data_IF_613559520068
#
_entry.id   IF_613559520068
#
_cell.length_a   1.000
_cell.length_b   1.000
_cell.length_c   1.000
_cell.angle_alpha   90.00
_cell.angle_beta   90.00
_cell.angle_gamma   90.00
#
_symmetry.space_group_name_H-M   'P 1'
#
loop_
_entity.id
_entity.type
_entity.pdbx_description
1 polymer ?
#
# COMPACT_ATOMS: atom_id res chain seq x y z
N UNK A 1 7.21 -45.07 -18.35
CA UNK A 1 8.46 -45.23 -18.94
C UNK A 1 9.20 -43.26 -18.13
N UNK A 2 9.72 -44.28 -17.10
CA UNK A 2 10.66 -42.98 -16.56
C UNK A 2 12.30 -42.99 -17.10
N UNK A 3 12.35 -41.57 -17.23
CA UNK A 3 13.16 -41.09 -18.21
C UNK A 3 14.72 -40.92 -17.56
N UNK A 4 15.36 -41.74 -17.32
CA UNK A 4 16.76 -41.87 -16.83
C UNK A 4 17.33 -40.73 -17.38
N UNK A 5 18.09 -39.87 -16.72
CA UNK A 5 19.34 -38.76 -17.36
C UNK A 5 20.74 -39.66 -16.38
N UNK A 6 21.45 -40.31 -18.10
CA UNK A 6 22.71 -40.95 -17.47
C UNK A 6 23.79 -39.46 -17.57
N UNK A 7 24.54 -39.95 -16.30
CA UNK A 7 25.61 -38.67 -15.88
C UNK A 7 26.71 -40.49 -16.60
N UNK A 8 27.80 -39.69 -17.38
CA UNK A 8 28.93 -40.58 -17.35
C UNK A 8 30.25 -39.61 -16.82
N UNK A 9 30.65 -39.40 -15.59
CA UNK A 9 32.00 -39.13 -15.63
C UNK A 9 33.24 -39.54 -16.05
N UNK A 10 33.72 -39.13 -16.94
CA UNK A 10 35.34 -39.79 -17.80
C UNK A 10 35.79 -38.12 -17.17
N UNK A 11 37.44 -38.12 -16.34
CA UNK A 11 38.24 -36.72 -16.46
C UNK A 11 37.97 -35.92 -16.40
N UNK A 12 37.51 -34.69 -15.59
CA UNK A 12 37.56 -33.37 -15.85
C UNK A 12 36.81 -32.52 -16.67
N UNK A 13 36.01 -33.45 -17.82
CA UNK A 13 35.39 -32.94 -18.86
C UNK A 13 33.76 -33.68 -18.70
N UNK A 14 32.66 -32.92 -18.25
CA UNK A 14 31.21 -33.72 -18.08
C UNK A 14 30.51 -33.51 -19.52
N UNK A 15 30.32 -34.20 -20.19
CA UNK A 15 29.50 -34.64 -21.29
C UNK A 15 28.25 -34.38 -21.46
N UNK A 16 27.40 -33.19 -22.10
CA UNK A 16 25.87 -33.55 -21.90
C UNK A 16 25.51 -33.95 -23.56
N UNK A 17 25.17 -35.44 -23.43
CA UNK A 17 24.10 -35.84 -24.45
C UNK A 17 22.69 -35.68 -24.55
N UNK A 18 22.12 -34.71 -24.77
CA UNK A 18 20.47 -34.47 -24.71
C UNK A 18 19.85 -35.03 -26.21
N UNK A 19 19.15 -35.82 -26.60
CA UNK A 19 18.69 -37.12 -27.15
C UNK A 19 17.53 -36.16 -28.21
N UNK A 20 17.59 -34.57 -28.26
CA UNK A 20 16.66 -33.93 -29.09
C UNK A 20 17.17 -32.64 -29.73
N UNK A 21 18.51 -32.12 -29.26
CA UNK A 21 19.10 -30.79 -30.21
C UNK A 21 20.79 -31.46 -30.02
N UNK A 22 20.75 -31.38 -31.15
CA UNK A 22 22.09 -32.00 -31.43
C UNK A 22 23.15 -31.02 -31.31
N UNK A 23 23.85 -30.33 -30.36
CA UNK A 23 23.97 -29.17 -29.65
C UNK A 23 25.13 -29.70 -28.71
N UNK A 24 26.54 -29.57 -29.09
CA UNK A 24 27.68 -29.78 -28.52
C UNK A 24 28.02 -28.64 -27.97
N UNK A 25 28.35 -28.38 -26.50
CA UNK A 25 28.42 -27.41 -26.06
C UNK A 25 29.96 -27.68 -25.46
N UNK A 26 31.04 -27.59 -25.47
CA UNK A 26 32.24 -27.42 -24.21
C UNK A 26 32.47 -26.70 -23.30
N UNK A 27 31.84 -26.55 -22.19
CA UNK A 27 32.02 -24.85 -21.56
C UNK A 27 33.04 -25.77 -20.47
N UNK A 28 33.87 -24.72 -20.08
CA UNK A 28 35.16 -25.02 -18.94
C UNK A 28 35.44 -24.04 -17.85
N UNK A 29 34.36 -23.82 -16.90
CA UNK A 29 34.44 -22.25 -15.55
C UNK A 29 32.82 -23.00 -15.27
N UNK A 30 33.80 -23.20 -13.73
CA UNK A 30 32.52 -23.89 -12.50
C UNK A 30 31.17 -22.72 -12.13
N UNK A 31 31.97 -21.16 -11.88
CA UNK A 31 31.28 -20.17 -11.40
C UNK A 31 30.14 -19.55 -12.61
N UNK A 32 30.30 -19.53 -13.89
CA UNK A 32 29.32 -20.05 -15.27
C UNK A 32 28.37 -20.82 -15.13
N UNK A 33 28.98 -22.29 -14.30
CA UNK A 33 27.82 -23.31 -14.16
C UNK A 33 26.95 -23.29 -13.69
N UNK A 34 27.04 -22.82 -11.91
CA UNK A 34 25.90 -22.47 -10.98
C UNK A 34 24.79 -21.28 -11.33
N UNK A 35 25.16 -20.43 -12.21
CA UNK A 35 24.91 -19.09 -12.94
C UNK A 35 23.85 -19.79 -14.38
N UNK A 36 24.11 -20.41 -15.11
CA UNK A 36 23.94 -21.29 -16.11
C UNK A 36 22.37 -22.22 -15.81
N UNK A 37 22.82 -22.82 -14.77
CA UNK A 37 22.42 -23.78 -14.40
C UNK A 37 20.94 -22.98 -13.48
N UNK A 38 20.99 -21.93 -12.78
CA UNK A 38 20.19 -21.69 -11.86
C UNK A 38 19.25 -20.58 -12.40
N UNK A 39 19.66 -20.16 -13.76
CA UNK A 39 18.92 -19.72 -15.09
C UNK A 39 18.12 -20.48 -15.57
N UNK A 40 18.12 -21.49 -16.31
CA UNK A 40 17.85 -23.05 -16.31
C UNK A 40 17.09 -23.82 -15.41
N UNK A 41 17.24 -23.79 -14.87
CA UNK A 41 16.53 -24.39 -13.17
C UNK A 41 15.12 -23.38 -13.53
N UNK A 42 15.15 -22.23 -12.86
CA UNK A 42 14.35 -20.92 -12.88
C UNK A 42 13.94 -20.99 -14.63
N UNK A 43 14.08 -20.81 -15.78
CA UNK A 43 13.84 -21.10 -16.88
C UNK A 43 12.99 -22.60 -17.01
N UNK A 44 12.41 -23.65 -16.95
CA UNK A 44 12.34 -24.60 -16.58
C UNK A 44 11.28 -24.43 -15.68
N UNK A 45 11.49 -24.19 -14.87
CA UNK A 45 10.33 -23.64 -13.62
C UNK A 45 9.44 -23.24 -14.20
N UNK A 46 9.68 -21.79 -14.84
CA UNK A 46 9.11 -20.75 -15.32
C UNK A 46 7.79 -21.69 -16.63
N UNK A 47 8.68 -22.28 -16.99
CA UNK A 47 7.57 -22.73 -18.61
C UNK A 47 6.45 -23.44 -17.66
N UNK A 48 6.69 -24.27 -16.43
CA UNK A 48 5.60 -25.18 -16.19
C UNK A 48 4.51 -24.46 -15.31
N UNK A 49 5.14 -23.30 -14.82
CA UNK A 49 4.06 -22.15 -14.13
C UNK A 49 3.35 -21.21 -15.02
N UNK A 50 3.60 -21.53 -16.14
CA UNK A 50 3.29 -20.65 -17.65
C UNK A 50 1.85 -21.52 -17.64
N UNK A 51 2.46 -22.72 -18.12
CA UNK A 51 1.21 -23.77 -18.97
C UNK A 51 0.70 -23.88 -17.79
N UNK A 52 0.44 -24.00 -16.60
CA UNK A 52 -0.77 -23.78 -15.36
C UNK A 52 -1.68 -22.61 -15.17
N UNK A 53 -0.96 -21.46 -15.69
CA UNK A 53 -1.62 -20.20 -15.78
C UNK A 53 -2.52 -20.16 -17.14
N UNK A 54 -2.23 -20.33 -18.29
CA UNK A 54 -2.59 -20.92 -19.22
C UNK A 54 -3.97 -21.71 -19.17
N UNK A 55 -3.94 -22.99 -18.19
CA UNK A 55 -4.75 -23.74 -17.85
C UNK A 55 -6.14 -22.79 -17.30
N UNK A 56 -5.45 -22.28 -16.34
CA UNK A 56 -6.30 -21.36 -15.16
C UNK A 56 -7.49 -20.65 -16.70
N UNK A 57 -7.17 -19.51 -17.08
CA UNK A 57 -7.24 -18.71 -17.89
C UNK A 57 -8.36 -19.49 -19.05
N UNK A 58 -7.96 -20.32 -19.52
CA UNK A 58 -8.72 -21.19 -20.57
C UNK A 58 -9.70 -21.85 -19.62
N UNK A 59 -9.51 -22.23 -18.51
CA UNK A 59 -10.87 -22.70 -17.84
C UNK A 59 -11.80 -21.56 -16.69
N UNK A 60 -11.51 -20.54 -17.08
CA UNK A 60 -12.47 -19.18 -17.15
C UNK A 60 -13.31 -18.99 -18.07
N UNK A 61 -12.53 -19.01 -19.05
CA UNK A 61 -13.09 -18.65 -20.50
C UNK A 61 -14.14 -19.38 -20.82
N UNK A 62 -14.00 -20.83 -20.58
CA UNK A 62 -14.92 -21.96 -21.34
C UNK A 62 -15.80 -22.22 -20.50
N UNK A 63 -15.78 -22.17 -18.68
CA UNK A 63 -16.62 -22.76 -17.28
C UNK A 63 -17.94 -21.70 -17.83
N UNK A 64 -19.42 -22.06 -18.01
CA UNK A 64 -20.73 -21.37 -17.77
C UNK A 64 -20.92 -21.19 -16.56
N UNK A 65 -20.83 -22.26 -15.72
CA UNK A 65 -21.28 -22.52 -14.31
C UNK A 65 -20.70 -22.04 -13.15
N UNK A 66 -19.51 -21.04 -13.57
CA UNK A 66 -19.03 -19.97 -12.65
C UNK A 66 -19.26 -18.53 -12.97
N UNK A 67 -19.91 -17.95 -11.71
CA UNK A 67 -20.14 -16.97 -12.12
C UNK A 67 -19.53 -15.91 -12.87
N UNK A 68 -19.45 -14.91 -13.49
CA UNK A 68 -18.30 -14.35 -13.79
C UNK A 68 -17.91 -13.23 -12.99
N UNK A 69 -18.47 -12.73 -11.46
CA UNK A 69 -17.99 -12.08 -10.55
C UNK A 69 -16.35 -13.06 -10.01
N UNK A 70 -16.74 -14.90 -9.91
CA UNK A 70 -16.08 -15.71 -9.48
C UNK A 70 -14.74 -15.50 -10.39
N UNK A 71 -14.93 -15.05 -11.90
CA UNK A 71 -14.32 -15.42 -13.00
C UNK A 71 -13.49 -14.02 -12.19
N UNK A 72 -13.78 -13.26 -12.23
CA UNK A 72 -13.01 -11.60 -12.08
C UNK A 72 -12.56 -12.26 -11.24
N UNK A 73 -12.48 -12.34 -9.78
CA UNK A 73 -11.52 -12.82 -8.89
C UNK A 73 -10.58 -13.34 -8.95
N UNK A 74 -10.61 -14.81 -9.74
CA UNK A 74 -9.57 -15.54 -9.73
C UNK A 74 -8.45 -14.85 -10.85
N UNK A 75 -8.91 -14.31 -11.60
CA UNK A 75 -8.16 -13.59 -12.68
C UNK A 75 -7.38 -12.19 -12.15
N UNK A 76 -7.84 -11.47 -11.01
CA UNK A 76 -7.08 -10.52 -10.13
C UNK A 76 -6.29 -11.03 -9.66
N UNK A 77 -6.59 -12.90 -8.73
CA UNK A 77 -5.53 -12.75 -8.15
C UNK A 77 -4.51 -13.58 -8.82
N UNK A 78 -4.68 -14.43 -10.07
CA UNK A 78 -3.32 -14.54 -10.68
C UNK A 78 -2.63 -12.89 -11.54
N UNK A 79 -3.24 -11.71 -11.78
CA UNK A 79 -2.48 -10.98 -12.31
C UNK A 79 -1.61 -10.53 -10.53
N UNK A 80 -2.32 -10.55 -9.78
CA UNK A 80 -1.49 -10.05 -8.38
C UNK A 80 -0.21 -11.24 -8.10
N UNK A 81 -0.73 -12.17 -8.29
CA UNK A 81 0.69 -13.45 -8.31
C UNK A 81 1.45 -13.66 -9.52
N UNK A 82 1.57 -13.15 -10.31
CA UNK A 82 2.26 -12.73 -11.51
C UNK A 82 3.27 -11.76 -11.32
N UNK A 83 2.50 -10.33 -10.42
CA UNK A 83 3.57 -9.23 -10.13
C UNK A 83 4.25 -9.98 -8.96
N UNK A 84 3.79 -10.37 -7.86
CA UNK A 84 5.05 -10.86 -6.91
C UNK A 84 5.58 -12.22 -7.61
N UNK A 85 5.83 -13.09 -8.23
CA UNK A 85 6.89 -13.69 -8.76
C UNK A 85 7.76 -12.75 -9.00
N UNK A 86 7.66 -11.77 -9.79
CA UNK A 86 8.22 -11.23 -10.46
C UNK A 86 9.33 -10.25 -9.73
N UNK A 87 8.88 -10.03 -8.47
CA UNK A 87 9.18 -9.13 -7.61
C UNK A 87 10.38 -9.85 -5.92
N UNK A 88 10.15 -11.42 -6.08
CA UNK A 88 10.65 -11.88 -5.14
C UNK A 88 11.98 -11.65 -4.85
N UNK A 89 12.87 -11.17 -5.83
CA UNK A 89 14.22 -10.90 -5.52
C UNK A 89 14.40 -9.37 -5.34
N UNK A 90 13.86 -8.34 -4.90
CA UNK A 90 13.70 -7.32 -4.89
C UNK A 90 13.68 -6.73 -3.71
N UNK A 91 14.61 -5.39 -3.02
CA UNK A 91 14.55 -5.18 -2.13
C UNK A 91 13.02 -3.92 -1.65
N UNK A 92 12.32 -3.88 -3.01
CA UNK A 92 11.49 -2.59 -2.72
C UNK A 92 9.96 -3.14 -2.26
N UNK A 93 9.76 -3.07 -0.77
CA UNK A 93 8.42 -3.27 -0.68
C UNK A 93 7.52 -2.30 -1.13
N UNK A 94 6.53 -2.43 -2.36
CA UNK A 94 5.56 -1.79 -3.09
C UNK A 94 4.15 -2.34 -2.51
N UNK A 95 3.35 -1.67 -2.08
CA UNK A 95 2.34 -1.70 -1.27
C UNK A 95 1.21 -2.30 -1.64
N UNK A 96 0.68 -1.01 -3.15
CA UNK A 96 -0.42 -1.26 -3.96
C UNK A 96 -0.08 -2.16 -5.70
N UNK A 97 -1.38 -2.47 -5.83
CA UNK A 97 -1.16 -3.36 -7.34
C UNK A 97 -0.54 -2.59 -8.27
N UNK A 98 -1.24 -1.07 -8.50
CA UNK A 98 -0.70 -0.22 -9.41
C UNK A 98 0.56 -0.26 -9.82
N UNK A 99 1.42 0.05 -8.71
CA UNK A 99 2.93 0.16 -8.17
C UNK A 99 3.67 -1.11 -8.91
N UNK A 100 3.04 -2.21 -8.44
CA UNK A 100 3.49 -3.36 -8.86
C UNK A 100 3.28 -3.40 -10.11
N UNK A 101 2.51 -3.34 -11.05
CA UNK A 101 2.13 -3.20 -12.47
C UNK A 101 3.19 -2.51 -13.08
N UNK A 102 2.99 -0.96 -12.80
CA UNK A 102 4.30 -0.60 -13.22
C UNK A 102 5.81 -0.46 -13.01
N UNK A 103 5.85 -1.12 -12.14
CA UNK A 103 7.26 -1.59 -12.08
C UNK A 103 7.72 -2.63 -12.77
N UNK A 104 6.89 -3.79 -12.65
CA UNK A 104 7.00 -4.78 -13.71
C UNK A 104 7.01 -4.88 -15.08
N UNK A 105 5.58 -3.78 -15.45
CA UNK A 105 5.61 -3.46 -16.77
C UNK A 105 7.06 -2.74 -17.63
N UNK A 106 7.74 -2.16 -16.57
CA UNK A 106 8.99 -1.52 -16.54
C UNK A 106 9.97 -2.51 -16.81
N UNK A 107 9.79 -3.30 -16.32
CA UNK A 107 10.77 -4.32 -16.06
C UNK A 107 11.17 -5.72 -17.45
N UNK A 108 9.83 -5.87 -17.86
CA UNK A 108 9.72 -6.51 -18.42
C UNK A 108 9.43 -6.01 -20.38
N UNK A 109 9.78 -4.68 -20.41
CA UNK A 109 9.87 -4.29 -21.28
C UNK A 109 8.23 -3.65 -22.01
N UNK A 110 7.45 -3.84 -21.47
CA UNK A 110 6.34 -3.67 -21.82
C UNK A 110 5.90 -2.16 -22.45
N UNK A 111 5.32 -2.08 -23.59
CA UNK A 111 4.62 -0.78 -24.36
C UNK A 111 3.49 0.07 -23.20
N UNK A 112 3.54 1.21 -23.86
CA UNK A 112 2.59 2.21 -22.87
C UNK A 112 1.13 1.79 -22.91
N UNK A 113 1.00 0.94 -24.32
CA UNK A 113 -0.13 0.36 -24.94
C UNK A 113 -0.39 -0.89 -23.93
N UNK A 114 -0.49 -1.69 -23.93
CA UNK A 114 0.32 -3.24 -23.20
C UNK A 114 -0.02 -2.85 -21.65
N UNK A 115 0.96 -1.33 -20.86
CA UNK A 115 0.89 -1.24 -19.13
C UNK A 115 -0.76 -0.86 -18.85
N UNK A 116 -1.00 0.25 -20.55
CA UNK A 116 -2.50 0.74 -19.81
C UNK A 116 -3.80 0.08 -19.94
N UNK A 117 -3.43 -1.25 -20.35
CA UNK A 117 -4.33 -2.55 -20.94
C UNK A 117 -4.45 -3.21 -19.29
N UNK A 118 -2.98 -3.44 -18.98
CA UNK A 118 -3.41 -3.66 -17.40
C UNK A 118 -3.99 -2.87 -16.73
N UNK A 119 -3.60 -1.94 -16.71
CA UNK A 119 -4.27 -1.00 -15.73
C UNK A 119 -5.59 -0.67 -15.89
N UNK A 120 -5.92 -1.06 -16.83
CA UNK A 120 -7.68 -1.49 -17.13
C UNK A 120 -8.18 -2.19 -16.61
N UNK A 121 -7.73 -3.67 -16.90
CA UNK A 121 -7.95 -4.52 -16.29
C UNK A 121 -7.90 -4.73 -14.60
N UNK A 122 -7.10 -4.01 -14.26
CA UNK A 122 -6.80 -3.63 -12.79
C UNK A 122 -8.55 -3.07 -12.00
N UNK A 123 -8.46 -1.81 -13.05
CA UNK A 123 -9.52 -1.10 -12.48
C UNK A 123 -11.16 -1.90 -12.88
N UNK A 124 -11.66 -2.02 -13.59
CA UNK A 124 -12.25 -2.91 -13.94
C UNK A 124 -12.71 -4.01 -13.08
N UNK A 125 -11.24 -4.46 -12.42
CA UNK A 125 -11.54 -6.18 -11.51
C UNK A 125 -12.34 -5.66 -10.20
N UNK A 126 -11.69 -4.32 -9.93
CA UNK A 126 -11.40 -3.24 -8.45
C UNK A 126 -13.49 -2.98 -8.63
N UNK A 127 -13.79 -2.20 -9.63
CA UNK A 127 -14.95 -2.01 -9.97
C UNK A 127 -16.10 -3.12 -9.53
N UNK A 128 -16.22 -4.77 -10.64
CA UNK A 128 -16.72 -5.63 -10.21
C UNK A 128 -16.56 -6.11 -8.95
N UNK A 129 -15.48 -6.40 -8.24
CA UNK A 129 -15.36 -6.70 -7.00
C UNK A 129 -15.76 -5.87 -5.39
N UNK A 130 -16.09 -4.49 -5.60
CA UNK A 130 -16.77 -3.84 -4.90
C UNK A 130 -18.07 -3.74 -5.43
N UNK A 131 -18.44 -4.36 -6.18
CA UNK A 131 -19.85 -4.60 -6.68
C UNK A 131 -20.47 -2.97 -7.65
N UNK A 132 -19.67 -2.22 -7.92
CA UNK A 132 -20.03 -0.86 -8.59
C UNK A 132 -20.42 -0.99 -10.23
N UNK A 133 -19.73 -2.24 -10.82
CA UNK A 133 -20.06 -2.50 -12.19
C UNK A 133 -20.69 -3.82 -12.55
N UNK A 134 -21.69 -3.97 -13.17
CA UNK A 134 -21.93 -4.93 -13.73
C UNK A 134 -21.04 -6.07 -14.46
N UNK A 135 -20.21 -6.93 -14.40
CA UNK A 135 -19.21 -8.20 -14.79
C UNK A 135 -20.28 -8.25 -16.12
N UNK A 136 -19.78 -8.46 -17.77
CA UNK A 136 -19.83 -8.33 -18.69
C UNK A 136 -19.28 -9.38 -19.56
N UNK A 137 -20.10 -10.39 -20.27
CA UNK A 137 -18.82 -11.44 -20.75
C UNK A 137 -17.52 -11.17 -21.68
N UNK A 138 -18.20 -9.98 -22.49
CA UNK A 138 -16.91 -9.74 -23.28
C UNK A 138 -16.14 -8.99 -22.87
N UNK A 139 -16.23 -7.99 -22.20
CA UNK A 139 -14.72 -7.47 -21.29
C UNK A 139 -14.17 -8.73 -20.74
N UNK A 140 -14.37 -10.10 -20.00
CA UNK A 140 -13.76 -10.49 -19.40
C UNK A 140 -13.27 -10.97 -20.45
N UNK A 141 -13.41 -11.58 -21.68
CA UNK A 141 -12.36 -12.40 -23.16
C UNK A 141 -11.59 -11.42 -22.91
N UNK A 142 -11.84 -9.95 -23.16
CA UNK A 142 -11.19 -8.83 -23.47
C UNK A 142 -9.82 -8.79 -22.13
N UNK A 143 -10.31 -8.74 -21.11
CA UNK A 143 -9.17 -9.05 -20.34
C UNK A 143 -8.61 -10.51 -19.76
N UNK A 144 -9.25 -11.49 -20.45
CA UNK A 144 -8.13 -12.88 -20.57
C UNK A 144 -7.77 -12.13 -21.45
N UNK A 145 -7.25 -11.55 -22.79
CA UNK A 145 -6.57 -11.97 -23.53
C UNK A 145 -5.26 -10.97 -23.18
N UNK A 146 -5.61 -9.70 -22.50
CA UNK A 146 -4.38 -8.99 -21.66
C UNK A 146 -3.97 -9.76 -20.48
N UNK A 147 -4.42 -10.47 -20.06
CA UNK A 147 -3.23 -11.52 -19.20
C UNK A 147 -2.99 -12.52 -20.04
N UNK A 148 -3.17 -13.62 -20.61
CA UNK A 148 -2.66 -14.16 -21.66
C UNK A 148 -1.26 -13.45 -22.26
N UNK A 149 -1.40 -12.26 -22.70
CA UNK A 149 -0.41 -11.51 -23.52
C UNK A 149 0.99 -10.84 -22.47
N UNK A 150 0.38 -10.74 -21.23
CA UNK A 150 1.27 -10.31 -20.14
C UNK A 150 1.91 -11.63 -19.80
N UNK A 151 1.54 -13.04 -19.67
CA UNK A 151 2.13 -14.26 -19.17
C UNK A 151 3.18 -14.63 -20.88
N UNK A 152 2.99 -14.20 -21.55
CA UNK A 152 3.75 -14.40 -22.70
C UNK A 152 4.84 -13.43 -22.61
N UNK A 153 4.63 -12.53 -22.09
CA UNK A 153 5.86 -11.31 -22.07
C UNK A 153 6.87 -11.89 -21.07
N UNK A 154 6.09 -12.02 -19.90
CA UNK A 154 7.20 -12.33 -18.72
C UNK A 154 7.46 -13.89 -18.69
N UNK A 155 7.13 -15.00 -19.51
CA UNK A 155 7.58 -16.31 -19.55
C UNK A 155 8.40 -16.62 -20.82
N UNK A 156 8.54 -15.96 -21.69
CA UNK A 156 8.40 -15.90 -23.29
C UNK A 156 7.72 -16.86 -24.08
N UNK A 157 6.91 -17.68 -23.64
CA UNK A 157 6.02 -18.90 -24.36
C UNK A 157 4.91 -18.10 -24.76
N UNK A 158 4.61 -18.66 -26.06
CA UNK A 158 3.48 -18.28 -27.19
C UNK A 158 1.86 -18.80 -26.07
N UNK A 159 0.99 -18.20 -26.58
CA UNK A 159 -0.07 -18.34 -25.83
C UNK A 159 -0.69 -19.46 -26.50
N UNK A 160 -0.97 -20.69 -25.47
CA UNK A 160 -1.86 -22.38 -26.31
C UNK A 160 -2.93 -21.59 -27.24
N UNK A 161 -3.04 -22.30 -28.57
CA UNK A 161 -3.60 -22.39 -29.83
C UNK A 161 -5.53 -22.12 -28.95
N UNK A 162 -5.57 -22.96 -28.24
CA UNK A 162 -6.94 -23.27 -27.87
C UNK A 162 -7.53 -21.99 -27.32
N UNK A 163 -6.56 -21.56 -25.94
CA UNK A 163 -6.78 -20.12 -25.71
C UNK A 163 -7.05 -19.11 -26.82
N UNK A 164 -6.23 -18.78 -27.31
CA UNK A 164 -5.84 -17.98 -28.38
C UNK A 164 -7.04 -17.77 -29.59
N UNK A 165 -8.01 -18.94 -29.90
CA UNK A 165 -9.13 -19.05 -30.33
C UNK A 165 -10.26 -18.40 -29.59
N UNK A 166 -10.53 -18.63 -28.85
CA UNK A 166 -11.52 -17.77 -27.68
C UNK A 166 -11.12 -16.29 -27.28
N UNK A 167 -9.93 -15.81 -27.55
CA UNK A 167 -9.55 -14.21 -27.50
C UNK A 167 -10.17 -13.42 -28.44
N UNK A 168 -10.95 -12.36 -28.16
CA UNK A 168 -11.21 -11.32 -29.40
C UNK A 168 -9.71 -11.07 -30.49
N UNK A 169 -9.99 -10.98 -31.33
CA UNK A 169 -9.16 -10.76 -32.58
C UNK A 169 -9.15 -8.88 -32.74
N UNK A 170 -10.00 -8.24 -32.38
CA UNK A 170 -9.91 -6.82 -32.12
C UNK A 170 -9.03 -6.64 -30.97
N UNK A 171 -8.00 -5.35 -30.74
CA UNK A 171 -7.73 -4.76 -29.81
C UNK A 171 -8.19 -4.12 -29.05
N UNK A 172 -8.32 -4.25 -27.63
CA UNK A 172 -9.23 -2.96 -26.83
C UNK A 172 -8.75 -1.74 -27.01
N UNK A 173 -9.54 -0.93 -27.02
CA UNK A 173 -9.67 0.59 -26.91
C UNK A 173 -10.25 0.68 -25.32
N UNK A 174 -8.97 1.26 -25.06
CA UNK A 174 -9.18 1.69 -23.62
C UNK A 174 -9.70 2.77 -23.67
N UNK A 175 -10.71 3.67 -22.98
CA UNK A 175 -11.04 4.94 -22.51
C UNK A 175 -9.62 5.77 -21.80
N UNK A 176 -9.48 6.43 -22.64
CA UNK A 176 -8.47 7.73 -21.92
C UNK A 176 -9.19 8.84 -21.14
N UNK A 177 -9.14 9.36 -20.17
CA UNK A 177 -10.51 10.32 -19.63
C UNK A 177 -9.25 11.55 -19.80
N UNK A 178 -10.49 12.11 -20.60
CA UNK A 178 -9.68 13.33 -20.53
C UNK A 178 -9.62 14.21 -19.59
N UNK A 179 -8.65 14.92 -18.56
CA UNK A 179 -8.36 15.81 -17.50
C UNK A 179 -9.72 16.96 -17.76
N UNK A 180 -10.48 17.14 -17.00
CA UNK A 180 -11.72 17.76 -17.50
C UNK A 180 -10.81 18.76 -16.24
N UNK A 181 -10.34 20.30 -16.99
CA UNK A 181 -10.22 21.76 -16.22
C UNK A 181 -11.17 22.35 -15.10
N UNK A 182 -11.16 21.41 -13.88
CA UNK A 182 -11.49 21.79 -12.85
C UNK A 182 -10.75 21.26 -11.62
N UNK A 183 -10.93 22.28 -10.62
CA UNK A 183 -9.92 22.09 -9.34
C UNK A 183 -10.26 20.39 -9.10
N UNK A 184 -9.13 19.68 -8.56
CA UNK A 184 -9.23 18.98 -8.39
C UNK A 184 -8.89 18.39 -7.16
N UNK A 185 -9.80 17.77 -6.29
CA UNK A 185 -9.78 17.76 -4.94
C UNK A 185 -8.50 16.72 -4.19
N UNK A 186 -8.41 16.32 -4.64
CA UNK A 186 -7.42 14.27 -4.29
C UNK A 186 -6.91 13.67 -5.63
N UNK A 187 -5.95 13.74 -5.83
CA UNK A 187 -5.37 12.63 -7.41
C UNK A 187 -4.23 11.87 -6.72
N UNK A 188 -4.90 10.24 -6.56
CA UNK A 188 -3.39 9.33 -6.43
C UNK A 188 -3.05 9.16 -7.39
N UNK A 189 -1.27 9.32 -7.73
CA UNK A 189 -0.72 9.11 -8.58
C UNK A 189 1.04 7.94 -8.26
N UNK A 190 1.24 7.48 -9.50
CA UNK A 190 2.33 6.79 -9.40
C UNK A 190 3.56 7.66 -9.56
N UNK A 191 4.63 7.87 -9.12
CA UNK A 191 6.12 8.76 -9.52
C UNK A 191 6.77 7.89 -10.77
N UNK A 192 6.99 8.57 -11.20
CA UNK A 192 7.87 7.98 -12.75
C UNK A 192 9.40 8.33 -12.41
N UNK A 193 9.66 9.78 -12.86
CA UNK A 193 10.68 10.36 -12.50
C UNK A 193 10.40 12.27 -12.41
N UNK A 194 12.17 12.46 -12.58
CA UNK A 194 11.53 14.14 -11.86
C UNK A 194 12.57 14.76 -13.23
N UNK A 195 12.34 16.32 -13.63
CA UNK A 195 13.45 16.70 -13.94
C UNK A 195 13.84 18.10 -13.25
N UNK A 196 14.23 19.04 -13.33
CA UNK A 196 14.38 20.60 -12.85
C UNK A 196 13.44 21.14 -12.32
N UNK A 197 11.81 20.72 -12.77
CA UNK A 197 10.85 21.65 -12.95
C UNK A 197 9.48 21.02 -12.50
N UNK A 198 9.51 19.34 -12.94
CA UNK A 198 8.16 19.08 -12.92
C UNK A 198 8.82 17.58 -12.77
N UNK A 199 7.79 17.29 -11.75
CA UNK A 199 7.15 15.28 -11.66
C UNK A 199 6.58 15.06 -12.86
N UNK A 200 6.82 14.20 -13.76
CA UNK A 200 6.27 12.82 -14.39
C UNK A 200 5.90 11.70 -13.47
N UNK A 201 4.06 11.90 -13.37
CA UNK A 201 3.45 10.51 -12.84
C UNK A 201 2.57 10.00 -13.44
N UNK A 202 1.76 9.00 -13.32
CA UNK A 202 0.73 8.54 -13.71
C UNK A 202 -0.16 8.45 -13.02
N UNK A 203 -1.59 8.67 -13.47
CA UNK A 203 -2.66 8.64 -12.21
C UNK A 203 -2.87 7.01 -11.74
N UNK A 204 -3.30 6.49 -10.67
CA UNK A 204 -3.50 5.35 -10.60
C UNK A 204 -4.93 5.51 -10.78
N UNK A 205 -5.93 5.68 -10.45
CA UNK A 205 -7.47 6.03 -10.92
C UNK A 205 -7.86 6.39 -12.30
N UNK A 206 -7.10 6.34 -13.00
CA UNK A 206 -7.64 7.09 -14.76
C UNK A 206 -6.40 6.33 -15.22
N UNK A 207 -6.45 6.00 -16.50
CA UNK A 207 -5.37 5.78 -17.75
C UNK A 207 -5.25 7.20 -18.39
N UNK A 208 -3.63 7.20 -18.81
CA UNK A 208 -3.75 8.26 -19.74
C UNK A 208 -2.47 7.80 -20.12
N UNK A 209 -1.97 8.44 -21.12
CA UNK A 209 -1.07 7.82 -22.22
C UNK A 209 0.35 8.37 -22.27
N UNK A 210 0.12 9.56 -21.28
CA UNK A 210 1.47 10.37 -21.35
C UNK A 210 1.22 10.50 -20.10
N UNK A 211 2.76 10.49 -19.22
CA UNK A 211 2.81 10.72 -17.63
C UNK A 211 1.98 12.30 -17.36
N UNK A 212 1.27 12.53 -16.59
CA UNK A 212 1.14 13.88 -16.17
C UNK A 212 2.47 14.42 -15.74
N UNK A 213 1.88 15.87 -16.03
CA UNK A 213 2.99 17.10 -15.56
C UNK A 213 2.63 17.57 -14.14
N UNK A 214 4.02 17.09 -12.73
CA UNK A 214 3.47 18.32 -11.55
C UNK A 214 4.34 18.99 -11.76
N UNK A 215 3.81 20.51 -11.55
CA UNK A 215 4.93 21.79 -10.93
C UNK A 215 4.72 21.71 -9.78
N UNK A 216 6.21 21.61 -9.00
CA UNK A 216 6.42 21.32 -7.85
C UNK A 216 7.67 22.96 -7.58
N UNK A 217 7.58 23.37 -5.94
CA UNK A 217 8.48 24.22 -6.00
C UNK A 217 8.04 25.32 -6.29
N UNK A 218 6.86 25.94 -6.28
CA UNK A 218 5.97 27.46 -6.71
C UNK A 218 5.91 28.15 -5.23
N UNK A 219 6.62 28.59 -4.91
CA UNK A 219 6.65 29.88 -4.16
C UNK A 219 5.22 30.06 -3.49
N UNK A 220 5.16 29.83 -1.85
CA UNK A 220 3.52 30.39 -1.32
C UNK A 220 2.61 29.00 -1.62
N UNK A 221 3.00 28.28 -2.52
CA UNK A 221 2.08 27.07 -2.99
C UNK A 221 2.79 25.79 -2.36
N UNK A 222 4.02 25.27 -2.95
CA UNK A 222 4.55 24.11 -2.33
C UNK A 222 5.81 24.11 -2.74
N UNK A 223 6.32 25.06 -2.01
CA UNK A 223 7.67 25.26 -2.11
C UNK A 223 8.72 24.74 -0.92
N UNK A 224 7.87 24.44 -0.03
CA UNK A 224 8.17 23.31 0.73
C UNK A 224 8.93 22.30 0.51
N UNK A 225 8.24 21.36 -0.29
CA UNK A 225 8.51 20.45 -0.78
C UNK A 225 9.77 20.11 -1.70
N UNK A 226 10.01 21.00 -2.18
CA UNK A 226 11.32 21.24 -2.71
C UNK A 226 12.28 20.08 -2.40
N UNK A 227 12.71 19.24 -1.04
CA UNK A 227 13.78 19.26 -0.49
C UNK A 227 13.15 17.93 -0.52
N UNK A 228 11.98 17.25 -0.27
CA UNK A 228 11.40 16.05 -0.44
C UNK A 228 11.57 15.45 -1.96
N UNK A 229 10.72 16.39 -2.67
CA UNK A 229 10.62 16.09 -4.26
C UNK A 229 12.43 15.24 -4.47
N UNK A 230 13.01 16.08 -3.96
CA UNK A 230 14.71 14.75 -4.91
C UNK A 230 14.49 13.94 -4.30
N UNK A 231 14.23 13.67 -3.27
CA UNK A 231 14.49 12.10 -2.34
C UNK A 231 13.15 10.93 -2.63
N UNK A 232 12.94 11.31 -3.78
CA UNK A 232 11.50 10.25 -4.25
C UNK A 232 11.90 9.28 -5.17
N UNK A 233 12.00 8.65 -4.95
CA UNK A 233 12.21 6.91 -5.75
C UNK A 233 11.05 6.68 -6.71
N UNK A 234 11.34 5.95 -8.17
CA UNK A 234 10.89 5.63 -8.89
C UNK A 234 10.07 4.75 -8.41
N UNK A 235 8.65 4.86 -8.84
CA UNK A 235 7.21 4.26 -8.55
C UNK A 235 6.70 4.16 -7.37
N UNK A 236 7.63 5.33 -6.26
CA UNK A 236 6.57 5.71 -4.92
C UNK A 236 5.18 6.03 -5.64
N UNK A 237 4.57 5.64 -4.30
CA UNK A 237 2.55 6.67 -4.20
C UNK A 237 2.65 7.68 -3.66
N UNK A 238 1.97 8.51 -4.04
CA UNK A 238 1.87 9.86 -4.22
C UNK A 238 0.16 10.18 -4.14
N UNK A 239 -0.58 10.80 -2.70
CA UNK A 239 -1.76 11.85 -2.58
C UNK A 239 -1.21 13.00 -3.18
N UNK A 240 -1.81 14.28 -4.19
CA UNK A 240 -1.65 15.27 -4.71
C UNK A 240 -3.54 15.53 -3.61
N UNK A 241 -3.43 16.57 -3.07
CA UNK A 241 -4.59 17.43 -2.38
C UNK A 241 -4.42 18.64 -3.09
N UNK A 242 -5.62 19.26 -3.10
CA UNK A 242 -6.15 20.45 -3.88
C UNK A 242 -5.32 21.04 -5.25
N UNK A 243 -5.39 20.30 -6.03
CA UNK A 243 -4.70 19.89 -7.51
C UNK A 243 -5.36 21.54 -7.91
N UNK A 244 -4.94 21.85 -8.41
CA UNK A 244 -4.91 23.20 -9.81
C UNK A 244 -4.48 22.76 -11.00
N UNK A 245 -5.08 22.52 -11.82
CA UNK A 245 -4.67 22.52 -13.08
C UNK A 245 -4.28 24.15 -13.93
N UNK A 246 -3.14 23.89 -14.63
CA UNK A 246 -2.89 25.17 -15.61
C UNK A 246 -3.54 24.97 -16.82
N UNK A 247 -3.36 26.41 -18.03
CA UNK A 247 -4.15 26.16 -19.40
C UNK A 247 -3.44 25.48 -20.03
N UNK A 248 -2.30 24.83 -19.95
CA UNK A 248 -1.51 24.03 -20.71
C UNK A 248 -1.41 22.89 -19.84
N UNK A 249 -2.36 21.90 -19.34
CA UNK A 249 -2.55 20.76 -18.34
C UNK A 249 -1.79 19.97 -17.37
N UNK A 250 -1.18 21.04 -16.68
CA UNK A 250 0.30 20.68 -15.94
C UNK A 250 -0.93 20.95 -14.58
N UNK A 251 -0.40 20.18 -13.36
CA UNK A 251 -1.07 19.80 -11.93
C UNK A 251 -0.23 20.48 -11.32
N UNK A 252 -0.67 21.70 -10.20
CA UNK A 252 -0.20 22.40 -9.13
C UNK A 252 -0.81 22.21 -7.93
N UNK A 253 -0.20 21.58 -7.41
CA UNK A 253 -0.85 20.17 -5.64
C UNK A 253 -0.33 21.46 -5.09
N UNK A 254 -1.48 21.89 -3.96
CA UNK A 254 -1.09 22.56 -2.80
C UNK A 254 -0.23 21.77 -1.86
N UNK A 255 -0.87 20.57 -1.75
CA UNK A 255 0.09 19.34 -0.66
C UNK A 255 0.46 18.31 -1.59
N UNK A 256 1.60 17.36 -1.05
CA UNK A 256 1.91 16.06 -1.86
C UNK A 256 2.25 15.25 -0.68
N UNK A 257 1.00 14.11 -0.34
CA UNK A 257 1.93 13.05 0.89
C UNK A 257 2.25 12.00 -0.15
N UNK A 258 3.40 11.81 0.69
CA UNK A 258 4.22 10.75 -0.17
C UNK A 258 4.04 9.38 1.23
N UNK A 259 3.37 8.60 -0.10
CA UNK A 259 3.32 6.88 0.27
C UNK A 259 1.72 7.15 1.59
N UNK A 260 0.91 7.41 0.75
CA UNK A 260 -0.21 7.63 1.51
C UNK A 260 -0.97 6.66 2.86
N UNK A 261 -0.39 5.31 2.37
CA UNK A 261 -0.90 4.22 3.13
C UNK A 261 0.10 3.72 4.65
N UNK A 262 1.30 5.03 4.20
CA UNK A 262 2.33 4.33 5.97
C UNK A 262 2.07 5.54 6.82
N UNK A 263 0.71 4.89 7.36
CA UNK A 263 0.52 5.87 8.55
C UNK A 263 1.12 6.31 9.89
N UNK A 264 1.69 7.17 9.70
CA UNK A 264 2.40 8.05 11.08
C UNK A 264 1.85 8.53 12.52
N UNK A 265 2.10 8.03 13.70
CA UNK A 265 1.37 8.74 14.49
C UNK A 265 2.09 10.44 15.04
N UNK A 266 1.21 10.98 15.24
CA UNK A 266 1.24 12.75 15.20
C UNK A 266 2.34 12.91 16.47
N UNK A 267 2.26 11.68 17.65
CA UNK A 267 2.79 11.95 18.53
C UNK A 267 4.27 11.50 18.24
N UNK A 268 4.70 10.49 17.15
CA UNK A 268 5.99 10.72 17.00
C UNK A 268 6.31 11.07 15.73
N UNK A 269 6.10 12.20 15.53
CA UNK A 269 6.15 13.32 14.41
C UNK A 269 6.54 14.17 15.46
N UNK A 270 5.67 14.65 16.39
CA UNK A 270 6.39 15.82 17.23
C UNK A 270 7.59 15.72 18.12
N UNK A 271 7.78 14.59 18.50
CA UNK A 271 9.17 13.70 19.23
C UNK A 271 10.10 14.19 18.06
N UNK A 272 10.04 14.45 16.45
CA UNK A 272 11.29 14.37 16.18
C UNK A 272 11.53 15.98 16.36
N UNK A 273 10.60 16.89 16.91
CA UNK A 273 11.07 18.23 16.87
C UNK A 273 11.59 18.37 18.42
N UNK A 274 12.46 18.97 18.86
CA UNK A 274 13.19 19.38 20.27
C UNK A 274 13.46 20.79 20.09
N UNK A 275 13.57 20.97 21.26
CA UNK A 275 14.19 22.18 21.85
C UNK A 275 15.40 22.63 21.11
N UNK A 276 16.08 21.93 20.90
CA UNK A 276 17.54 22.01 20.69
C UNK A 276 17.86 21.51 18.62
N UNK A 277 16.84 21.15 18.33
CA UNK A 277 16.98 20.83 16.93
C UNK A 277 15.91 19.57 16.53
N UNK A 278 15.63 20.00 15.16
CA UNK A 278 14.62 18.15 14.51
C UNK A 278 15.82 17.83 13.68
N UNK A 279 15.70 16.00 13.79
CA UNK A 279 16.01 15.25 12.91
C UNK A 279 15.17 13.97 13.06
N UNK A 280 15.01 13.58 11.79
CA UNK A 280 14.26 12.11 11.74
C UNK A 280 14.74 11.27 12.61
N UNK A 281 15.86 10.90 12.81
CA UNK A 281 16.42 9.55 13.45
C UNK A 281 16.06 9.65 15.07
N UNK A 282 15.64 10.99 15.68
CA UNK A 282 14.51 11.22 16.79
C UNK A 282 13.38 9.81 16.76
N UNK A 283 12.71 9.95 15.57
CA UNK A 283 12.13 8.65 15.57
C UNK A 283 12.08 7.32 15.27
N UNK A 284 13.22 6.81 14.88
CA UNK A 284 14.01 5.82 15.29
C UNK A 284 14.51 5.53 16.40
N UNK A 285 15.51 6.60 17.08
CA UNK A 285 15.84 6.49 18.84
C UNK A 285 14.36 5.87 19.61
N UNK A 286 13.20 6.99 19.43
CA UNK A 286 12.18 6.81 19.95
C UNK A 286 11.96 5.69 19.66
N UNK A 287 11.78 4.82 18.61
CA UNK A 287 11.55 3.71 18.56
C UNK A 287 11.63 2.59 19.31
N UNK A 288 12.83 2.56 19.43
CA UNK A 288 14.54 1.70 20.08
C UNK A 288 14.05 1.85 21.15
N UNK A 289 13.36 3.16 22.22
CA UNK A 289 13.40 3.40 23.33
C UNK A 289 12.61 2.33 23.95
N UNK A 290 12.69 1.94 25.45
CA UNK A 290 11.57 1.09 26.26
C UNK A 290 10.67 2.11 25.89
N UNK A 291 9.37 2.02 26.22
CA UNK A 291 8.16 2.72 26.64
C UNK A 291 8.50 2.85 28.20
N UNK A 292 8.34 4.10 28.70
CA UNK A 292 8.32 4.97 29.90
C UNK A 292 6.88 4.67 30.59
N UNK A 293 6.69 3.89 32.09
CA UNK A 293 5.58 3.99 32.59
C UNK A 293 5.89 4.28 33.71
N UNK A 294 6.35 6.25 33.53
CA UNK A 294 6.36 6.92 35.01
C UNK A 294 4.85 7.16 35.15
N UNK A 295 4.85 7.63 36.42
CA UNK A 295 3.34 7.90 37.12
C UNK A 295 2.81 9.18 36.04
N UNK A 296 3.34 10.36 35.58
CA UNK A 296 2.59 11.61 35.52
C UNK A 296 2.01 11.24 33.79
N UNK A 297 2.49 9.98 33.23
CA UNK A 297 1.65 9.24 31.97
C UNK A 297 0.48 8.60 32.08
N UNK A 298 0.71 7.66 33.43
CA UNK A 298 -0.36 7.14 33.87
C UNK A 298 -1.62 7.95 34.13
N UNK A 299 -1.49 9.24 35.08
CA UNK A 299 -2.32 9.88 35.49
C UNK A 299 -3.09 10.80 34.72
N UNK A 300 -2.45 11.24 33.53
CA UNK A 300 -2.70 11.81 32.20
C UNK A 300 -3.92 10.73 31.39
N UNK A 301 -3.88 9.41 30.90
CA UNK A 301 -4.20 8.29 30.71
C UNK A 301 -5.43 7.92 31.56
N UNK A 302 -5.33 8.17 32.57
CA UNK A 302 -6.49 8.43 33.69
C UNK A 302 -7.62 9.40 33.88
N UNK A 303 -6.86 10.39 33.10
CA UNK A 303 -7.76 11.55 33.04
C UNK A 303 -8.37 11.94 31.94
N UNK A 304 -7.64 11.23 30.56
CA UNK A 304 -8.63 11.27 29.46
C UNK A 304 -9.59 10.37 29.37
N UNK A 305 -9.22 9.11 30.40
CA UNK A 305 -10.55 8.34 30.31
C UNK A 305 -11.87 8.85 31.27
N UNK A 306 -11.21 9.51 32.13
CA UNK A 306 -12.34 10.37 32.66
C UNK A 306 -13.14 11.55 32.10
N UNK A 307 -12.38 11.98 31.49
CA UNK A 307 -12.77 13.04 30.81
C UNK A 307 -13.87 12.53 29.63
N UNK A 308 -13.78 11.12 28.90
CA UNK A 308 -14.48 10.08 27.95
C UNK A 308 -15.89 9.74 28.76
N UNK A 309 -15.78 9.51 29.92
CA UNK A 309 -16.51 8.88 30.54
C UNK A 309 -17.76 10.22 31.30
N UNK A 310 -17.44 11.11 31.69
CA UNK A 310 -17.90 12.68 31.50
C UNK A 310 -18.97 13.27 30.23
N UNK A 311 -17.71 13.08 29.32
CA UNK A 311 -18.62 13.38 27.99
C UNK A 311 -20.07 12.25 27.41
N UNK A 312 -19.26 11.11 27.55
CA UNK A 312 -20.48 10.10 27.02
C UNK A 312 -21.78 9.57 27.77
N UNK A 313 -21.17 9.08 29.15
CA UNK A 313 -22.52 9.05 30.23
C UNK A 313 -23.47 9.88 30.16
N UNK A 314 -24.67 9.22 30.01
CA UNK A 314 -25.92 10.48 29.77
C UNK A 314 -26.63 10.38 31.60
N UNK A 315 -25.72 9.72 32.29
CA UNK A 315 -26.39 9.42 34.07
C UNK A 315 -25.03 10.01 35.18
N UNK A 316 -25.33 9.64 36.37
CA UNK A 316 -24.58 9.97 37.44
C UNK A 316 -23.53 9.49 37.22
N UNK A 317 -22.18 10.56 37.01
CA UNK A 317 -20.98 9.93 36.58
C UNK A 317 -20.57 9.78 38.53
N UNK A 318 -19.79 8.38 38.29
CA UNK A 318 -19.18 8.38 39.95
C UNK A 318 -17.43 7.77 39.90
N UNK A 319 -17.05 8.50 40.58
CA UNK A 319 -15.57 8.25 40.80
C UNK A 319 -15.66 6.44 40.78
N UNK A 320 -15.63 5.88 41.98
CA UNK A 320 -15.64 5.04 42.27
C UNK A 320 -15.76 3.59 40.81
N UNK A 321 -16.95 3.89 40.03
CA UNK A 321 -17.33 3.34 38.58
C UNK A 321 -16.33 3.44 37.71
N UNK A 322 -15.62 4.66 37.58
CA UNK A 322 -15.02 5.19 36.82
C UNK A 322 -13.39 4.11 36.76
N UNK A 323 -12.96 4.67 38.14
CA UNK A 323 -11.65 4.02 38.92
C UNK A 323 -11.75 1.96 38.42
N UNK A 324 -12.87 2.09 38.85
CA UNK A 324 -13.72 0.82 38.23
C UNK A 324 -12.90 0.01 36.77
N UNK A 325 -13.57 1.14 35.70
CA UNK A 325 -12.93 1.04 34.38
C UNK A 325 -10.93 1.30 34.08
N UNK A 326 -10.59 2.29 35.01
CA UNK A 326 -9.37 2.02 34.77
C UNK A 326 -8.55 1.05 35.82
N UNK A 327 -8.89 0.39 36.21
CA UNK A 327 -8.10 -0.74 36.71
C UNK A 327 -8.21 -1.94 35.92
N UNK A 328 -9.59 -2.05 35.42
CA UNK A 328 -9.90 -3.28 34.05
C UNK A 328 -8.77 -3.22 32.97
N UNK A 329 -8.53 -1.52 32.51
CA UNK A 329 -7.89 -0.75 31.20
C UNK A 329 -6.00 -1.11 31.66
N UNK A 330 -5.98 -0.36 32.71
CA UNK A 330 -4.54 -0.32 32.69
C UNK A 330 -3.89 -0.93 34.17
N UNK A 331 -4.45 -2.19 34.55
CA UNK A 331 -4.26 -3.48 35.53
C UNK A 331 -2.83 -3.61 35.53
N UNK A 332 -2.07 -3.68 34.28
CA UNK A 332 -0.84 -3.99 34.19
C UNK A 332 0.50 -3.23 34.41
N UNK A 333 -0.06 -1.33 33.93
CA UNK A 333 1.15 -0.19 33.85
C UNK A 333 0.69 0.03 35.58
N UNK A 334 -0.17 0.18 36.24
CA UNK A 334 0.05 0.56 37.33
C UNK A 334 0.49 -0.46 38.56
N UNK A 335 0.58 -1.94 38.16
CA UNK A 335 1.29 -2.88 38.72
C UNK A 335 2.70 -2.86 38.38
N UNK A 336 3.19 -2.10 36.88
CA UNK A 336 4.56 -2.00 36.53
C UNK A 336 4.65 -0.88 36.85
N UNK A 337 4.15 -0.08 37.39
CA UNK A 337 5.10 1.46 37.63
C UNK A 337 5.70 1.52 38.72
N UNK A 338 7.32 1.03 38.41
CA UNK A 338 8.10 1.55 39.63
C UNK A 338 8.10 2.57 40.81
N UNK A 339 7.52 3.62 40.81
CA UNK A 339 6.89 4.96 41.31
C UNK A 339 5.55 4.66 42.24
N UNK A 340 4.86 3.64 42.12
CA UNK A 340 3.83 3.48 42.65
C UNK A 340 3.95 1.64 43.77
N UNK A 341 5.62 1.71 43.98
CA UNK A 341 5.55 0.60 45.01
C UNK A 341 5.67 1.40 45.91
N UNK A 342 5.96 2.47 46.29
CA UNK A 342 6.21 3.53 47.47
C UNK A 342 5.23 3.66 48.26
N UNK A 343 4.51 3.31 49.26
CA UNK A 343 2.83 3.14 49.66
C UNK A 343 2.84 5.43 49.70
N UNK A 344 3.59 5.92 50.15
CA UNK A 344 3.32 7.17 50.18
C UNK A 344 2.62 8.14 49.26
N UNK A 345 3.80 8.30 47.86
CA UNK A 345 3.75 8.07 46.68
C UNK A 345 2.60 7.80 45.76
N UNK A 346 2.36 6.22 46.16
CA UNK A 346 0.89 5.71 46.03
C UNK A 346 -0.05 6.30 46.38
N UNK A 347 -0.46 6.68 47.33
CA UNK A 347 -1.30 7.51 48.12
C UNK A 347 -1.36 8.55 47.40
N UNK A 348 -0.68 9.76 47.31
CA UNK A 348 -0.57 10.92 46.55
C UNK A 348 -0.92 10.29 44.77
N UNK A 349 -0.93 9.35 44.26
CA UNK A 349 -1.69 9.25 43.12
C UNK A 349 -2.98 9.10 42.85
N UNK A 350 -3.30 8.50 44.10
CA UNK A 350 -5.10 8.21 43.74
C UNK A 350 -5.83 9.38 44.34
N UNK A 351 -4.69 10.22 45.33
CA UNK A 351 -5.48 11.55 45.41
C UNK A 351 -5.82 12.48 44.45
N UNK A 352 -4.38 12.69 43.71
CA UNK A 352 -4.26 13.40 42.48
C UNK A 352 -5.51 12.72 40.89
N UNK A 353 -5.70 11.63 41.15
CA UNK A 353 -6.63 10.65 40.12
C UNK A 353 -7.45 11.27 40.73
N UNK A 354 -7.86 11.35 42.19
CA UNK A 354 -9.57 11.87 42.30
C UNK A 354 -9.26 13.35 41.86
N UNK A 355 -8.76 13.91 42.56
CA UNK A 355 -8.62 15.58 42.07
C UNK A 355 -8.80 16.22 40.72
N UNK A 356 -8.17 15.21 39.57
CA UNK A 356 -8.60 15.13 38.06
C UNK A 356 -9.94 15.06 38.21
N UNK A 357 -10.36 13.63 38.46
CA UNK A 357 -11.94 13.43 37.80
C UNK A 357 -12.94 14.84 38.52
N UNK A 358 -12.61 15.45 39.83
CA UNK A 358 -13.94 16.44 40.72
C UNK A 358 -13.05 17.58 39.80
N UNK A 359 -12.12 17.90 39.28
CA UNK A 359 -11.77 19.08 38.37
C UNK A 359 -12.29 18.78 36.46
N UNK A 360 -12.49 17.68 36.20
CA UNK A 360 -12.77 17.37 35.13
C UNK A 360 -14.23 17.42 34.94
N UNK A 361 -15.12 16.84 35.86
CA UNK A 361 -16.31 17.34 36.21
C UNK A 361 -16.78 18.26 36.46
N UNK A 362 -16.32 19.28 37.43
CA UNK A 362 -16.72 20.78 37.11
C UNK A 362 -16.61 21.06 35.79
N UNK A 363 -15.40 21.20 35.06
CA UNK A 363 -15.02 21.68 33.70
C UNK A 363 -16.35 21.19 33.07
N UNK A 364 -16.55 20.02 33.16
CA UNK A 364 -17.91 19.59 31.99
C UNK A 364 -18.50 19.79 32.42
N UNK A 365 -19.61 20.11 33.56
CA UNK A 365 -20.82 20.29 34.14
C UNK A 365 -20.87 21.92 34.32
N UNK A 366 -20.16 22.80 34.75
CA UNK A 366 -20.30 24.14 34.50
C UNK A 366 -19.47 25.15 33.65
N UNK A 367 -18.34 24.71 33.15
CA UNK A 367 -17.45 25.74 32.33
C UNK A 367 -18.17 25.65 30.95
N UNK A 368 -18.69 24.86 30.67
CA UNK A 368 -18.83 24.28 29.07
C UNK A 368 -19.99 25.24 28.65
N UNK A 369 -21.23 25.50 30.08
CA UNK A 369 -22.23 26.12 30.32
C UNK A 369 -22.04 27.67 30.18
N UNK A 370 -20.89 28.10 30.79
CA UNK A 370 -20.82 29.09 30.81
C UNK A 370 -20.50 30.03 29.60
N UNK A 371 -21.05 31.46 29.63
CA UNK A 371 -21.27 32.44 28.40
C UNK A 371 -19.74 32.54 27.74
N UNK A 372 -19.44 32.65 26.69
CA UNK A 372 -18.59 31.94 25.69
C UNK A 372 -18.12 31.11 25.46
N UNK A 373 -18.12 30.20 25.88
CA UNK A 373 -17.63 28.79 25.60
C UNK A 373 -19.01 28.08 25.05
N UNK A 374 -20.06 27.93 25.42
CA UNK A 374 -21.41 27.54 24.86
C UNK A 374 -21.08 25.89 24.34
N UNK A 375 -20.30 25.24 24.72
CA UNK A 375 -19.85 23.83 24.34
C UNK A 375 -21.32 22.85 24.92
N UNK A 376 -22.10 22.38 23.73
CA UNK A 376 -23.25 21.36 23.87
C UNK A 376 -22.25 19.93 24.40
N UNK A 377 -22.50 18.73 25.01
CA UNK A 377 -22.01 17.63 25.27
C UNK A 377 -22.64 16.79 24.39
N UNK A 378 -23.96 16.92 23.53
CA UNK A 378 -24.11 16.46 22.48
C UNK A 378 -23.72 15.85 21.04
N UNK A 379 -22.91 17.27 20.79
CA UNK A 379 -21.97 17.82 19.73
C UNK A 379 -20.90 17.79 20.28
N UNK A 380 -19.93 17.49 21.18
CA UNK A 380 -18.64 16.95 21.66
C UNK A 380 -17.76 15.68 20.84
N UNK A 381 -17.79 15.83 19.35
CA UNK A 381 -17.23 14.51 18.95
C UNK A 381 -15.50 14.53 19.62
N UNK A 382 -15.26 13.75 20.50
CA UNK A 382 -13.69 13.88 20.79
C UNK A 382 -12.87 12.84 19.38
N UNK A 383 -11.91 13.86 19.44
CA UNK A 383 -10.98 13.18 17.83
C UNK A 383 -11.04 11.80 17.73
N UNK A 384 -11.27 11.37 16.59
CA UNK A 384 -11.50 9.41 16.60
C UNK A 384 -9.59 9.99 16.34
N UNK A 385 -9.00 8.59 16.85
CA UNK A 385 -7.84 8.22 16.85
C UNK A 385 -7.22 8.17 15.10
N UNK A 386 -7.97 8.05 14.04
CA UNK A 386 -7.66 7.19 12.95
C UNK A 386 -8.92 8.43 11.92
N UNK A 387 -8.78 9.09 11.15
CA UNK A 387 -9.49 9.45 10.27
C UNK A 387 -9.41 8.74 9.16
N UNK A 388 -10.00 8.07 8.76
CA UNK A 388 -10.44 7.14 7.32
C UNK A 388 -10.95 7.40 6.51
N UNK A 389 -10.68 7.39 5.03
CA UNK A 389 -10.98 8.17 3.61
C UNK A 389 -12.24 8.02 3.41
N UNK A 390 -13.19 8.19 3.84
CA UNK A 390 -14.75 7.86 2.94
C UNK A 390 -14.98 8.69 2.10
#
# INVERSE_FOLDING_TARGET
GEKKIKFITIGYKIWFICTKINAKVVLQNTASMVFLFSRFLYFCRMKTEADEYYTLLLSLCQREEISLFEKYKQMRSLLERLCRSEMQNESLQMTDLAARISFVSAKAGLDIREQNRLHTFRLTSNEVLNRRESPAPEKLLRDAKTLAFFIRRLSGQDVPPELYRLLPKADATYIVSPFVRKKICRMRVCFQHSDETYLYVTPIDTIADEPLRIRYNVEKINGEFKDTCKRLWKHAQMNLLDVSVDEAGVLIPSFIVLEPDYLIDISSLAECFREYGHHPANYISGKLQPIDNARPLLLGNIANLFLDEWIHTQGEVTYKACMGKVFQRYCIELVACADLQDADTEKQFFNDCKAHFDNIGRTVTETFQMPGYNLDKTDAVIEPSYICEA
#
